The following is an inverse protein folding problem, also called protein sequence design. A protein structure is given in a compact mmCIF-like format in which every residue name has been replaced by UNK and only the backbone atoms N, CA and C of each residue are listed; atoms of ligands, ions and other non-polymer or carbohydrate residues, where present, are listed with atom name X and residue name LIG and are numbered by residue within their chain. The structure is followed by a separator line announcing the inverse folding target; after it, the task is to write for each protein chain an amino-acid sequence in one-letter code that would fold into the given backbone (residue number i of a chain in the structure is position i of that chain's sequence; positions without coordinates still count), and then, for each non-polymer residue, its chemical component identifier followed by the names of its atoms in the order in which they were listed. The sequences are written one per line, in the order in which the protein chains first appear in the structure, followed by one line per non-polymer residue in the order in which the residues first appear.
data_IF_918919139459
#
_entry.id   IF_918919139459
#
_cell.length_a   1.000
_cell.length_b   1.000
_cell.length_c   1.000
_cell.angle_alpha   90.00
_cell.angle_beta   90.00
_cell.angle_gamma   90.00
#
_symmetry.space_group_name_H-M   'P 1'
#
loop_
_entity.id
_entity.type
_entity.pdbx_description
1 polymer ?
#
# COMPACT_ATOMS: atom_id res chain seq x y z
N UNK A 1 -12.27 24.76 -9.03
CA UNK A 1 -12.31 23.79 -10.05
C UNK A 1 -13.48 23.84 -11.25
N UNK A 2 -12.84 24.25 -12.65
CA UNK A 2 -13.29 24.40 -13.42
C UNK A 2 -13.18 22.96 -14.51
N UNK A 3 -14.97 23.20 -14.37
CA UNK A 3 -14.75 21.49 -15.41
C UNK A 3 -14.52 21.28 -16.67
N UNK A 4 -14.23 20.38 -17.60
CA UNK A 4 -14.11 20.21 -19.06
C UNK A 4 -15.37 20.93 -19.53
N UNK A 5 -16.19 19.89 -19.15
CA UNK A 5 -17.83 20.76 -20.21
C UNK A 5 -18.09 22.29 -19.77
N UNK A 6 -16.88 22.97 -19.54
CA UNK A 6 -17.49 24.49 -19.89
C UNK A 6 -16.54 24.80 -21.06
N UNK A 7 -15.58 23.91 -21.20
CA UNK A 7 -14.42 24.22 -22.56
C UNK A 7 -15.60 24.18 -23.75
N UNK A 8 -14.86 25.48 -24.33
CA UNK A 8 -15.63 25.17 -26.11
C UNK A 8 -14.91 24.49 -26.98
N UNK A 9 -13.49 24.34 -26.37
CA UNK A 9 -12.68 23.47 -27.25
C UNK A 9 -12.60 21.53 -27.33
N UNK A 10 -13.81 21.52 -25.82
CA UNK A 10 -13.75 19.67 -26.14
C UNK A 10 -14.98 19.58 -26.28
N UNK A 11 -15.76 18.88 -26.90
CA UNK A 11 -16.96 17.88 -27.59
C UNK A 11 -17.28 17.10 -26.38
N UNK A 12 -18.10 16.89 -26.28
CA UNK A 12 -19.46 16.26 -25.47
C UNK A 12 -18.78 14.76 -25.96
N UNK A 13 -18.83 13.96 -27.30
CA UNK A 13 -18.06 13.09 -27.58
C UNK A 13 -16.60 12.52 -26.91
N UNK A 14 -15.72 13.27 -27.01
CA UNK A 14 -14.42 13.50 -26.62
C UNK A 14 -14.65 13.16 -24.51
N UNK A 15 -15.48 14.02 -23.92
CA UNK A 15 -16.40 13.35 -23.06
C UNK A 15 -16.56 12.55 -22.69
N UNK A 16 -17.20 12.02 -23.37
CA UNK A 16 -17.43 10.53 -23.08
C UNK A 16 -16.93 9.81 -23.49
N UNK A 17 -15.88 9.51 -24.20
CA UNK A 17 -14.60 8.62 -24.85
C UNK A 17 -13.83 8.44 -23.34
N UNK A 18 -13.87 9.90 -22.70
CA UNK A 18 -12.84 10.09 -21.35
C UNK A 18 -13.55 9.40 -20.95
N UNK A 19 -14.51 8.91 -20.48
CA UNK A 19 -15.41 8.74 -18.62
C UNK A 19 -15.41 7.12 -19.01
N UNK A 20 -15.64 6.81 -20.85
CA UNK A 20 -15.16 5.49 -20.93
C UNK A 20 -13.66 4.61 -20.45
N UNK A 21 -12.81 6.02 -20.77
CA UNK A 21 -11.77 5.57 -21.19
C UNK A 21 -10.67 5.42 -19.59
N UNK A 22 -11.39 6.05 -18.71
CA UNK A 22 -10.64 6.32 -17.31
C UNK A 22 -10.98 4.59 -16.38
N UNK A 23 -10.36 3.86 -15.93
CA UNK A 23 -10.13 2.65 -15.06
C UNK A 23 -10.67 2.93 -14.21
N UNK A 24 -11.25 4.21 -13.43
CA UNK A 24 -12.10 4.59 -11.66
C UNK A 24 -12.24 5.66 -12.51
N UNK A 25 -14.05 5.77 -12.19
CA UNK A 25 -14.81 6.87 -12.12
C UNK A 25 -14.43 8.29 -11.28
N UNK A 26 -13.77 8.03 -10.68
CA UNK A 26 -13.39 9.17 -9.14
C UNK A 26 -12.13 9.89 -10.38
N UNK A 27 -11.21 9.09 -11.01
CA UNK A 27 -10.58 10.18 -11.65
C UNK A 27 -11.06 10.95 -12.69
N UNK A 28 -12.25 10.45 -13.04
CA UNK A 28 -12.81 11.32 -14.63
C UNK A 28 -13.68 12.14 -14.06
N UNK A 29 -14.54 11.94 -12.51
CA UNK A 29 -15.03 12.97 -11.95
C UNK A 29 -14.62 14.25 -11.49
N UNK A 30 -13.13 14.02 -11.01
CA UNK A 30 -11.95 14.90 -9.78
C UNK A 30 -11.68 15.31 -11.63
N UNK A 31 -10.94 15.12 -12.64
CA UNK A 31 -9.77 15.74 -13.79
C UNK A 31 -11.03 16.00 -14.67
N UNK A 32 -11.88 15.45 -15.23
CA UNK A 32 -12.64 15.26 -16.45
C UNK A 32 -13.87 17.19 -15.42
N UNK A 33 -14.91 16.21 -14.59
CA UNK A 33 -16.01 16.89 -14.58
C UNK A 33 -15.23 18.49 -13.40
N UNK A 34 -14.25 18.38 -12.79
CA UNK A 34 -14.06 19.21 -11.65
C UNK A 34 -15.02 19.00 -10.26
N UNK A 35 -15.90 18.01 -10.47
CA UNK A 35 -16.80 17.62 -9.35
C UNK A 35 -15.52 16.34 -7.93
N UNK A 36 -15.75 16.44 -6.96
CA UNK A 36 -15.18 16.03 -6.12
C UNK A 36 -16.18 14.42 -5.89
N UNK A 37 -15.55 13.63 -6.25
CA UNK A 37 -15.88 12.23 -6.29
C UNK A 37 -15.96 11.54 -5.45
N UNK A 38 -16.96 11.30 -4.38
CA UNK A 38 -16.80 10.32 -3.13
C UNK A 38 -16.99 9.34 -3.56
N UNK A 39 -16.36 8.92 -3.65
CA UNK A 39 -17.07 6.96 -4.27
C UNK A 39 -17.20 5.95 -3.01
N UNK A 40 -18.36 6.22 -2.61
CA UNK A 40 -19.11 5.42 -1.65
C UNK A 40 -18.38 3.87 -1.42
N UNK A 41 -18.25 3.67 -3.00
CA UNK A 41 -17.77 2.09 -3.29
C UNK A 41 -16.16 1.55 -2.25
N UNK A 42 -15.49 3.18 -1.91
CA UNK A 42 -13.95 3.06 -1.70
C UNK A 42 -13.97 3.57 -0.20
N UNK A 43 -14.41 4.06 0.54
CA UNK A 43 -15.03 4.47 2.12
C UNK A 43 -14.82 2.66 2.72
N UNK A 44 -14.37 2.41 3.57
CA UNK A 44 -13.97 1.53 4.47
C UNK A 44 -15.05 2.13 5.41
N UNK A 45 -15.70 1.02 6.02
CA UNK A 45 -17.44 1.03 7.03
C UNK A 45 -16.44 0.56 8.10
N UNK A 46 -16.89 0.67 9.41
CA UNK A 46 -16.88 -0.55 10.22
C UNK A 46 -17.18 -1.65 10.33
N UNK A 47 -18.13 -1.64 9.66
CA UNK A 47 -18.50 -2.95 9.51
C UNK A 47 -17.81 -3.84 8.39
N UNK A 48 -17.28 -3.10 7.36
CA UNK A 48 -16.39 -3.66 6.54
C UNK A 48 -14.96 -4.35 7.30
N UNK A 49 -14.47 -3.34 8.38
CA UNK A 49 -13.21 -3.87 9.55
C UNK A 49 -13.56 -4.55 10.20
N UNK A 50 -14.76 -4.89 11.16
CA UNK A 50 -15.46 -6.17 11.57
C UNK A 50 -15.78 -7.36 11.23
N UNK A 51 -15.89 -7.50 9.69
CA UNK A 51 -16.08 -8.46 8.65
C UNK A 51 -14.73 -9.18 8.93
N UNK A 52 -14.09 -8.61 8.74
CA UNK A 52 -12.65 -8.85 8.76
C UNK A 52 -11.77 -9.46 9.81
N UNK A 53 -12.19 -8.77 10.90
CA UNK A 53 -11.91 -9.15 12.14
C UNK A 53 -12.13 -11.12 12.82
N UNK A 54 -10.96 -11.64 12.81
CA UNK A 54 -10.49 -13.01 13.80
C UNK A 54 -10.48 -12.87 14.84
N UNK A 55 -12.05 -13.16 15.72
CA UNK A 55 -11.96 -12.90 17.59
C UNK A 55 -11.10 -14.48 17.66
N UNK A 56 -10.27 -15.40 17.14
CA UNK A 56 -9.60 -16.17 17.66
C UNK A 56 -8.30 -15.82 17.27
N UNK A 57 -7.96 -14.67 16.56
CA UNK A 57 -6.45 -14.82 16.34
C UNK A 57 -6.13 -13.38 17.57
N UNK A 58 -5.04 -13.21 18.03
CA UNK A 58 -4.52 -12.27 18.62
C UNK A 58 -3.65 -11.72 18.07
N UNK A 59 -2.84 -10.64 18.21
CA UNK A 59 -1.47 -10.36 17.09
C UNK A 59 -0.25 -11.24 17.39
N UNK A 60 0.14 -12.18 16.73
CA UNK A 60 0.96 -13.25 17.00
C UNK A 60 2.28 -12.77 16.25
N UNK A 61 3.34 -13.17 17.18
CA UNK A 61 4.68 -12.96 16.45
C UNK A 61 5.20 -14.13 15.17
N UNK A 62 5.23 -15.51 15.29
CA UNK A 62 5.33 -15.93 13.68
C UNK A 62 4.32 -17.24 14.26
N UNK A 63 3.39 -17.59 13.68
CA UNK A 63 2.80 -18.91 12.78
C UNK A 63 2.74 -19.65 12.23
N UNK A 64 2.53 -21.02 12.71
CA UNK A 64 3.26 -22.05 11.73
C UNK A 64 1.84 -22.23 10.55
N UNK A 65 1.17 -21.25 10.64
CA UNK A 65 -0.38 -21.74 9.86
C UNK A 65 -0.11 -21.03 8.35
N UNK A 66 1.27 -20.30 7.92
CA UNK A 66 1.25 -19.52 7.15
C UNK A 66 2.46 -19.88 6.35
N UNK A 67 2.28 -19.74 4.82
CA UNK A 67 3.11 -20.07 3.57
C UNK A 67 3.61 -18.85 3.49
N UNK A 68 4.17 -17.63 4.37
CA UNK A 68 4.96 -16.71 4.05
C UNK A 68 4.44 -15.87 4.39
N UNK A 69 5.17 -14.54 4.37
CA UNK A 69 5.38 -13.53 5.31
C UNK A 69 5.50 -12.18 4.17
N UNK A 70 5.05 -11.26 4.13
CA UNK A 70 4.95 -9.96 3.76
C UNK A 70 5.21 -8.84 5.38
N UNK A 71 5.95 -7.84 4.72
CA UNK A 71 6.11 -6.95 5.25
C UNK A 71 6.11 -5.61 4.92
N UNK A 72 5.05 -4.50 5.25
CA UNK A 72 5.04 -2.98 4.77
C UNK A 72 5.66 -2.17 5.59
N UNK A 73 6.55 -0.94 5.41
CA UNK A 73 7.12 -0.05 6.16
C UNK A 73 7.18 1.15 5.72
N UNK A 74 6.36 2.10 6.67
CA UNK A 74 6.44 3.38 6.22
C UNK A 74 7.13 4.21 6.77
N UNK A 75 8.59 4.86 6.63
CA UNK A 75 9.43 5.58 7.37
C UNK A 75 8.72 7.04 7.72
N UNK A 76 7.53 7.22 8.42
CA UNK A 76 7.45 8.75 8.76
C UNK A 76 7.49 8.72 10.55
N UNK A 77 7.07 10.02 11.12
CA UNK A 77 7.23 9.79 12.00
C UNK A 77 5.87 10.26 13.30
N UNK A 78 5.66 8.87 13.85
CA UNK A 78 6.64 7.37 14.07
C UNK A 78 6.44 6.55 12.49
N UNK A 79 7.25 6.08 12.75
CA UNK A 79 7.61 5.11 11.42
C UNK A 79 6.80 3.81 12.13
N UNK A 80 5.57 3.56 10.49
CA UNK A 80 4.61 1.90 10.93
C UNK A 80 5.26 1.23 9.99
N UNK A 81 4.70 0.07 10.87
CA UNK A 81 5.41 -1.30 10.46
C UNK A 81 3.83 -2.53 9.98
N UNK A 82 4.00 -2.78 8.97
CA UNK A 82 2.48 -4.22 9.29
C UNK A 82 3.26 -5.03 8.42
N UNK A 83 3.16 -5.93 9.19
CA UNK A 83 3.08 -7.37 9.05
C UNK A 83 2.20 -8.27 8.45
N UNK A 84 2.25 -8.71 7.41
CA UNK A 84 0.97 -9.92 7.21
C UNK A 84 1.62 -11.45 6.83
N UNK A 85 0.51 -12.26 7.22
CA UNK A 85 1.02 -13.09 6.78
C UNK A 85 0.03 -13.59 5.29
N UNK A 86 0.89 -14.76 4.83
CA UNK A 86 0.02 -15.17 3.64
C UNK A 86 -0.56 -16.79 3.72
N UNK A 87 -2.10 -16.92 3.80
CA UNK A 87 -2.42 -18.45 3.63
C UNK A 87 -2.76 -18.86 2.19
N UNK A 88 -2.80 -20.51 2.65
CA UNK A 88 -2.93 -21.49 1.68
C UNK A 88 -3.65 -20.68 0.35
N UNK A 89 -4.75 -20.21 0.81
CA UNK A 89 -5.38 -20.10 -0.15
C UNK A 89 -5.26 -18.44 -0.67
N UNK A 90 -3.67 -17.62 -0.59
CA UNK A 90 -3.17 -16.31 -0.90
C UNK A 90 -4.10 -15.29 0.00
N UNK A 91 -5.11 -15.55 0.86
CA UNK A 91 -5.49 -14.39 1.39
C UNK A 91 -4.49 -13.78 2.48
N UNK A 92 -4.56 -12.17 3.14
CA UNK A 92 -3.66 -12.08 3.79
C UNK A 92 -4.37 -11.47 5.20
N UNK A 93 -3.54 -11.99 5.93
CA UNK A 93 -3.51 -12.05 7.73
C UNK A 93 -2.99 -10.93 8.20
N UNK A 94 -3.39 -9.54 8.89
CA UNK A 94 -2.47 -8.96 9.81
C UNK A 94 -2.20 -9.93 10.27
N UNK A 95 -0.90 -9.67 11.19
CA UNK A 95 -0.35 -10.20 12.32
C UNK A 95 0.23 -9.40 13.19
N UNK A 96 0.55 -8.47 12.99
CA UNK A 96 0.99 -7.46 13.48
C UNK A 96 1.11 -6.46 12.65
N UNK A 97 0.60 -5.37 13.55
CA UNK A 97 0.85 -3.50 13.47
C UNK A 97 1.59 -2.76 14.30
N UNK A 98 2.89 -2.21 13.97
CA UNK A 98 3.30 -1.51 15.28
C UNK A 98 3.80 -0.29 14.60
N UNK A 99 3.83 0.75 15.69
CA UNK A 99 4.66 2.17 15.09
C UNK A 99 6.06 2.14 16.49
N UNK A 100 7.06 2.93 15.48
CA UNK A 100 8.72 2.85 16.57
C UNK A 100 8.62 4.17 16.33
N UNK A 101 9.37 4.59 17.50
CA UNK A 101 9.29 6.24 17.40
C UNK A 101 11.00 6.29 17.21
N UNK A 102 11.28 7.39 16.60
CA UNK A 102 12.26 7.76 16.22
C UNK A 102 13.35 8.46 17.60
N UNK A 103 14.46 7.87 18.18
CA UNK A 103 15.17 8.11 19.11
C UNK A 103 16.24 9.58 18.59
N UNK A 104 15.64 10.62 18.81
CA UNK A 104 16.61 12.05 18.54
C UNK A 104 18.05 11.55 18.68
N UNK A 105 18.53 11.37 19.73
CA UNK A 105 19.59 10.99 20.72
C UNK A 105 20.55 9.97 19.78
N UNK A 106 20.06 8.91 19.38
CA UNK A 106 20.14 7.46 18.63
C UNK A 106 19.88 7.82 16.75
N UNK A 107 20.95 7.69 16.11
CA UNK A 107 20.51 7.28 14.62
C UNK A 107 20.37 6.47 14.00
N UNK A 108 18.77 5.94 13.64
CA UNK A 108 18.82 4.41 13.22
C UNK A 108 18.61 3.67 14.21
N UNK A 109 18.28 4.07 15.52
CA UNK A 109 17.31 3.63 16.73
C UNK A 109 16.29 2.93 16.21
N UNK A 110 15.72 3.42 15.29
CA UNK A 110 14.30 2.85 14.81
C UNK A 110 14.12 1.74 14.27
N UNK A 111 15.01 1.40 12.81
CA UNK A 111 15.38 0.57 12.24
C UNK A 111 15.79 -0.74 13.08
N UNK A 112 16.95 -0.57 13.73
CA UNK A 112 17.41 -1.44 14.41
C UNK A 112 15.97 -2.41 15.06
N UNK A 113 15.51 -1.27 15.97
CA UNK A 113 13.81 -1.62 16.58
C UNK A 113 12.99 -2.47 15.56
N UNK A 114 13.06 -1.99 14.23
CA UNK A 114 11.81 -2.57 12.88
C UNK A 114 12.73 -3.42 12.74
N UNK A 115 13.72 -3.76 12.25
CA UNK A 115 14.97 -5.05 12.30
C UNK A 115 14.42 -6.39 13.00
N UNK A 116 14.99 -6.01 14.13
CA UNK A 116 14.58 -7.01 15.61
C UNK A 116 12.90 -7.57 15.42
N UNK A 117 12.34 -6.52 14.90
CA UNK A 117 10.77 -6.87 15.28
C UNK A 117 9.93 -8.14 14.28
N UNK A 118 10.74 -7.77 13.09
CA UNK A 118 10.39 -8.21 11.89
C UNK A 118 11.11 -9.52 11.65
N UNK A 119 12.48 -9.81 12.18
CA UNK A 119 12.71 -11.05 11.71
C UNK A 119 12.24 -12.06 12.18
N UNK A 120 11.58 -12.89 13.39
CA UNK A 120 11.27 -13.66 13.48
C UNK A 120 10.29 -13.87 12.33
N UNK A 121 9.80 -13.35 11.87
CA UNK A 121 8.68 -13.31 10.82
C UNK A 121 9.40 -14.33 9.41
N UNK A 122 10.86 -14.16 9.35
CA UNK A 122 11.59 -14.58 8.25
C UNK A 122 10.70 -13.91 7.00
N UNK A 123 10.48 -12.64 6.34
CA UNK A 123 9.46 -12.14 5.35
C UNK A 123 10.20 -12.50 4.24
N UNK A 124 9.07 -13.03 3.03
CA UNK A 124 9.82 -13.15 1.94
C UNK A 124 9.84 -12.00 0.57
N UNK A 125 9.23 -10.62 1.91
CA UNK A 125 9.04 -9.76 0.60
C UNK A 125 8.87 -9.09 2.45
N UNK A 126 9.81 -7.90 1.97
CA UNK A 126 10.37 -6.61 2.45
C UNK A 126 9.84 -4.99 1.22
N UNK A 127 8.95 -4.66 1.82
CA UNK A 127 8.94 -2.74 1.17
C UNK A 127 8.43 -2.21 1.81
N UNK A 128 9.50 -1.35 2.04
CA UNK A 128 9.67 0.08 2.30
C UNK A 128 9.62 1.45 1.88
N UNK A 129 9.08 2.56 2.03
CA UNK A 129 9.28 3.90 1.07
C UNK A 129 10.81 4.36 1.13
N UNK A 130 11.00 4.85 -0.47
CA UNK A 130 12.18 5.11 -0.78
C UNK A 130 12.65 6.55 -0.41
N UNK A 131 11.07 7.24 -0.22
CA UNK A 131 11.48 8.60 -0.24
C UNK A 131 12.31 9.43 1.30
N UNK A 132 12.12 9.09 2.25
CA UNK A 132 12.58 9.29 3.69
C UNK A 132 13.39 8.30 4.25
N UNK A 133 13.62 7.48 3.59
CA UNK A 133 14.23 6.13 4.26
C UNK A 133 15.61 5.38 3.63
N UNK A 134 16.38 6.33 2.77
CA UNK A 134 17.58 5.72 2.17
C UNK A 134 18.52 5.43 3.28
N UNK A 135 19.16 5.54 4.38
CA UNK A 135 19.92 5.27 5.84
C UNK A 135 19.13 3.93 5.87
N UNK A 136 17.97 4.09 6.26
CA UNK A 136 17.64 2.70 6.96
C UNK A 136 17.19 2.25 5.61
N UNK A 137 16.62 2.60 4.54
CA UNK A 137 17.14 1.43 3.40
C UNK A 137 18.11 0.43 3.53
N UNK A 138 18.97 1.21 3.21
CA UNK A 138 20.36 0.38 3.07
C UNK A 138 20.83 -0.63 4.32
N UNK A 139 20.40 -0.32 5.73
CA UNK A 139 20.59 -1.20 6.44
C UNK A 139 19.13 -2.64 6.88
N UNK A 140 18.58 -1.69 6.34
CA UNK A 140 17.11 -2.94 6.20
C UNK A 140 17.85 -4.30 4.50
N UNK A 141 18.79 -3.87 4.01
CA UNK A 141 19.29 -4.64 3.00
C UNK A 141 20.20 -5.34 3.28
N UNK A 142 20.85 -4.88 4.43
CA UNK A 142 21.97 -5.95 4.65
C UNK A 142 21.69 -6.55 5.60
N UNK A 143 20.69 -6.61 6.15
CA UNK A 143 19.97 -7.93 7.48
C UNK A 143 19.38 -8.74 6.11
N UNK A 144 18.32 -8.13 4.94
CA UNK A 144 17.06 -8.68 4.13
C UNK A 144 17.56 -8.80 3.04
N UNK A 145 19.01 -9.10 2.45
CA UNK A 145 19.07 -8.77 1.41
C UNK A 145 18.22 -9.44 -0.05
N UNK A 146 17.53 -10.69 -0.08
CA UNK A 146 16.56 -11.49 -0.70
C UNK A 146 15.67 -10.59 -0.41
N UNK A 147 14.96 -10.36 0.77
CA UNK A 147 13.94 -9.81 1.09
C UNK A 147 12.93 -8.71 0.10
N UNK A 148 14.31 -7.45 0.69
CA UNK A 148 14.10 -6.49 0.58
C UNK A 148 13.66 -5.64 -0.52
N UNK A 149 12.99 -4.43 -0.85
CA UNK A 149 12.55 -3.46 -1.66
C UNK A 149 12.59 -2.42 -1.22
N UNK A 150 12.99 -1.28 -1.98
CA UNK A 150 12.72 0.30 -1.71
C UNK A 150 11.14 0.38 -2.50
N UNK A 151 10.40 1.13 -2.18
CA UNK A 151 8.98 1.91 -3.16
C UNK A 151 9.12 3.00 -3.03
N UNK A 152 9.20 3.05 -4.35
CA UNK A 152 8.87 4.38 -4.79
C UNK A 152 7.09 4.79 -5.54
N UNK A 153 6.84 5.44 -4.86
CA UNK A 153 5.99 5.90 -5.32
C UNK A 153 5.51 6.71 -6.79
N UNK A 154 5.07 6.60 -7.58
CA UNK A 154 4.80 7.07 -8.61
C UNK A 154 3.35 7.87 -9.09
N UNK A 155 3.50 9.07 -9.37
CA UNK A 155 2.16 9.62 -9.89
C UNK A 155 2.12 9.66 -11.14
N UNK A 156 1.02 9.01 -11.71
CA UNK A 156 1.03 9.03 -13.34
C UNK A 156 0.42 10.55 -13.42
N UNK A 157 1.14 11.47 -14.47
CA UNK A 157 0.91 12.52 -15.16
C UNK A 157 0.46 12.18 -16.30
N UNK A 158 -0.05 11.04 -16.48
CA UNK A 158 -0.57 10.86 -17.45
C UNK A 158 -2.00 9.42 -17.37
N UNK A 159 -2.99 9.69 -16.76
CA UNK A 159 -4.13 8.90 -16.00
C UNK A 159 -4.64 7.95 -17.55
N UNK A 160 -4.32 7.98 -18.63
CA UNK A 160 -4.53 7.03 -19.89
C UNK A 160 -3.38 5.94 -20.16
N UNK A 161 -2.49 6.19 -18.95
CA UNK A 161 -1.69 4.96 -19.62
C UNK A 161 -1.84 3.84 -18.75
N UNK A 162 -1.74 2.63 -19.16
CA UNK A 162 -2.05 1.48 -18.72
C UNK A 162 -0.51 0.89 -18.02
N UNK A 163 0.34 1.37 -18.31
CA UNK A 163 1.12 1.43 -17.49
C UNK A 163 1.81 1.66 -16.10
N UNK A 164 0.67 2.38 -15.49
CA UNK A 164 0.59 3.32 -14.84
C UNK A 164 0.07 2.07 -13.60
N UNK A 165 -0.93 1.07 -13.80
CA UNK A 165 -1.60 0.70 -12.95
C UNK A 165 -0.58 -1.21 -12.67
N UNK A 166 0.24 -1.14 -13.38
CA UNK A 166 1.37 -2.21 -13.12
C UNK A 166 2.47 -2.12 -12.82
N UNK A 167 2.90 -2.63 -11.31
CA UNK A 167 3.85 -2.20 -10.67
C UNK A 167 5.15 -3.38 -11.35
N UNK A 168 6.42 -1.77 -11.36
CA UNK A 168 7.25 -1.84 -11.96
C UNK A 168 8.58 -2.44 -10.98
N UNK A 169 8.80 -3.82 -10.77
CA UNK A 169 9.40 -4.82 -10.00
C UNK A 169 11.27 -4.64 -10.91
N UNK A 170 12.23 -4.18 -10.42
CA UNK A 170 13.45 -4.20 -10.85
C UNK A 170 14.45 -4.98 -9.54
N UNK A 171 14.51 -5.93 -9.95
CA UNK A 171 15.01 -7.03 -8.96
C UNK A 171 16.72 -6.40 -8.64
N UNK A 172 17.14 -5.99 -9.77
CA UNK A 172 18.97 -5.92 -9.77
C UNK A 172 18.58 -4.15 -8.77
N UNK A 173 17.79 -3.28 -9.08
CA UNK A 173 17.93 -2.12 -8.00
C UNK A 173 17.21 -2.25 -6.90
N UNK A 174 16.64 -3.39 -6.40
CA UNK A 174 15.77 -3.95 -5.38
C UNK A 174 14.97 -2.42 -5.06
N UNK A 175 14.25 -2.59 -5.97
CA UNK A 175 13.45 -1.42 -6.53
C UNK A 175 12.01 -1.64 -6.75
N UNK A 176 10.90 -1.23 -6.35
CA UNK A 176 9.23 -1.39 -6.79
C UNK A 176 8.77 -0.03 -7.30
N UNK A 177 8.59 0.36 -8.18
CA UNK A 177 7.77 1.79 -8.20
C UNK A 177 6.09 1.43 -8.74
N UNK A 178 5.73 2.09 -7.89
CA UNK A 178 3.56 1.92 -7.89
C UNK A 178 3.35 3.17 -8.20
N UNK A 179 2.19 3.03 -8.76
CA UNK A 179 1.18 3.85 -8.69
C UNK A 179 0.20 3.80 -7.35
N UNK A 180 0.40 5.35 -6.58
CA UNK A 180 0.00 5.39 -5.17
C UNK A 180 -1.39 4.97 -5.26
N UNK A 181 -2.33 5.68 -5.95
CA UNK A 181 -3.56 5.72 -6.16
C UNK A 181 -4.18 4.44 -6.33
N UNK A 182 -3.64 3.54 -7.46
CA UNK A 182 -4.23 1.89 -7.58
C UNK A 182 -4.02 1.29 -6.62
N UNK A 183 -2.60 1.59 -6.16
CA UNK A 183 -2.49 0.70 -4.81
C UNK A 183 -3.24 0.82 -3.67
N UNK A 184 -3.30 1.86 -3.52
CA UNK A 184 -4.66 2.15 -2.20
C UNK A 184 -5.98 1.82 -2.37
N UNK A 185 -6.21 1.62 -3.77
CA UNK A 185 -7.57 1.35 -4.14
C UNK A 185 -7.93 0.22 -3.85
N UNK A 186 -6.70 -0.95 -4.33
CA UNK A 186 -6.89 -2.54 -4.49
C UNK A 186 -6.95 -2.67 -3.13
N UNK A 187 -5.90 -2.13 -1.79
CA UNK A 187 -6.32 -2.31 -0.83
C UNK A 187 -7.12 -2.19 0.21
N UNK A 188 -8.08 -1.09 0.00
CA UNK A 188 -9.46 -0.96 0.59
C UNK A 188 -9.83 -1.86 -0.26
N UNK A 189 -9.94 -2.18 -1.69
CA UNK A 189 -10.94 -3.23 -2.09
C UNK A 189 -10.75 -4.51 -1.74
N UNK A 190 -9.45 -4.92 -1.05
CA UNK A 190 -9.05 -6.61 -0.54
C UNK A 190 -9.96 -6.40 0.95
N UNK A 191 -9.93 -5.12 1.65
CA UNK A 191 -10.53 -5.28 2.96
C UNK A 191 -12.18 -5.40 2.33
N UNK A 192 -12.95 -4.98 1.60
CA UNK A 192 -14.34 -4.98 1.07
C UNK A 192 -14.37 -6.54 1.09
N UNK A 193 -13.69 -7.12 0.12
CA UNK A 193 -13.95 -8.37 -0.66
C UNK A 193 -13.44 -9.52 0.57
N UNK A 194 -12.73 -9.43 1.81
CA UNK A 194 -12.45 -10.61 2.99
C UNK A 194 -11.44 -10.94 2.71
N UNK A 195 -10.43 -10.41 1.58
CA UNK A 195 -9.12 -11.03 1.34
C UNK A 195 -8.31 -10.42 2.52
N UNK A 196 -8.14 -9.56 3.44
CA UNK A 196 -7.19 -9.31 4.14
C UNK A 196 -7.97 -8.99 5.53
N UNK A 197 -7.48 -10.21 6.46
CA UNK A 197 -8.33 -10.59 7.78
C UNK A 197 -7.09 -9.51 8.66
N UNK A 198 -7.74 -9.63 10.04
CA UNK A 198 -7.35 -8.20 11.19
C UNK A 198 -7.34 -9.36 12.26
N UNK A 199 -6.36 -9.21 13.13
CA UNK A 199 -6.54 -10.00 14.59
C UNK A 199 -7.72 -8.80 15.58
N UNK A 200 -8.04 -9.49 16.50
CA UNK A 200 -9.00 -8.96 17.07
C UNK A 200 -7.85 -7.74 18.44
N UNK A 201 -8.15 -7.07 18.96
CA UNK A 201 -7.19 -5.89 19.60
C UNK A 201 -8.07 -5.90 20.91
#
# INVERSE_FOLDING_TARGET
FISQLNSVHISADTIKRREESYAFKSLFYNYVLGEPYANVAMEISNDDIERNVRLDQEELNATRDYIGYTVGIDWGEPSWVLVMGIRADYSLQVVSARSFQRAEALPLHDVKQVIAHIKPYRPNIIVADAGYGADKNAELFRHFPEAFYSCKWETSTNPYSVKNFIDQWNRRKRLVSVDKTSKMQRALQSVKTNQIGFYSW
#
